data_IF_251073940058
#
_entry.id   IF_251073940058
#
_cell.length_a   1.000
_cell.length_b   1.000
_cell.length_c   1.000
_cell.angle_alpha   90.00
_cell.angle_beta   90.00
_cell.angle_gamma   90.00
#
_symmetry.space_group_name_H-M   'P 1'
#
loop_
_entity.id
_entity.type
_entity.pdbx_description
1 polymer ?
#
# COMPACT_ATOMS: atom_id res chain seq x y z
N UNK A 1 29.27 -4.82 -12.14
CA UNK A 1 29.63 -6.12 -12.92
C UNK A 1 29.81 -7.00 -11.61
N UNK A 2 29.29 -8.35 -12.24
CA UNK A 2 28.93 -9.43 -11.82
C UNK A 2 30.03 -10.67 -12.03
N UNK A 3 29.95 -11.82 -10.89
CA UNK A 3 30.99 -13.22 -11.48
C UNK A 3 29.88 -13.70 -12.26
N UNK A 4 30.88 -14.25 -13.66
CA UNK A 4 29.62 -15.33 -14.81
C UNK A 4 29.28 -16.60 -14.15
N UNK A 5 28.19 -16.65 -14.32
CA UNK A 5 27.31 -17.86 -13.18
C UNK A 5 27.26 -18.92 -14.42
N UNK A 6 27.65 -19.96 -13.69
CA UNK A 6 27.71 -21.61 -14.59
C UNK A 6 26.98 -21.94 -14.28
N UNK A 7 26.56 -23.17 -15.23
CA UNK A 7 25.27 -24.00 -15.45
C UNK A 7 24.06 -23.46 -15.75
N UNK A 8 23.22 -24.46 -16.17
CA UNK A 8 21.46 -23.79 -16.67
C UNK A 8 20.72 -23.40 -15.80
N UNK A 9 20.99 -23.25 -14.45
CA UNK A 9 20.24 -22.41 -13.42
C UNK A 9 20.81 -21.31 -13.51
N UNK A 10 22.61 -21.18 -13.16
CA UNK A 10 22.84 -19.70 -13.47
C UNK A 10 22.66 -18.93 -14.74
N UNK A 11 22.28 -19.73 -16.29
CA UNK A 11 22.27 -18.96 -16.88
C UNK A 11 21.15 -18.29 -17.54
N UNK A 12 19.53 -19.26 -17.00
CA UNK A 12 18.42 -18.97 -16.55
C UNK A 12 18.74 -17.61 -15.70
N UNK A 13 19.17 -17.20 -14.84
CA UNK A 13 19.53 -15.76 -13.58
C UNK A 13 19.76 -15.16 -14.92
N UNK A 14 21.14 -15.12 -15.28
CA UNK A 14 21.32 -14.14 -15.93
C UNK A 14 21.24 -13.62 -17.19
N UNK A 15 19.93 -14.60 -18.59
CA UNK A 15 19.61 -14.20 -19.07
C UNK A 15 18.54 -13.07 -18.21
N UNK A 16 17.44 -13.46 -17.30
CA UNK A 16 16.66 -12.52 -16.45
C UNK A 16 17.46 -10.84 -16.27
N UNK A 17 18.64 -11.44 -15.33
CA UNK A 17 18.85 -10.35 -15.08
C UNK A 17 19.77 -9.07 -15.99
N UNK A 18 19.69 -9.62 -17.88
CA UNK A 18 20.08 -8.91 -18.81
C UNK A 18 18.81 -8.02 -19.19
N UNK A 19 17.57 -9.16 -19.06
CA UNK A 19 16.27 -8.36 -19.37
C UNK A 19 15.88 -7.14 -18.46
N UNK A 20 16.12 -7.31 -17.19
CA UNK A 20 16.07 -6.17 -15.93
C UNK A 20 16.75 -5.56 -16.60
N UNK A 21 18.13 -5.15 -16.66
CA UNK A 21 18.78 -4.24 -16.54
C UNK A 21 18.60 -3.28 -18.02
N UNK A 22 18.10 -4.03 -18.95
CA UNK A 22 17.64 -3.05 -20.26
C UNK A 22 16.12 -2.48 -20.54
N UNK A 23 15.63 -3.29 -19.30
CA UNK A 23 14.63 -2.47 -18.78
C UNK A 23 14.49 -1.12 -18.25
N UNK A 24 15.77 -0.99 -17.01
CA UNK A 24 16.04 -0.26 -16.26
C UNK A 24 17.48 0.79 -16.47
N UNK A 25 17.48 0.46 -17.95
CA UNK A 25 18.84 1.45 -18.58
C UNK A 25 19.96 1.25 -18.25
N UNK A 26 20.12 0.15 -17.54
CA UNK A 26 21.66 -0.61 -16.54
C UNK A 26 22.43 -1.16 -17.39
N UNK A 27 23.80 -1.10 -17.62
CA UNK A 27 24.93 -1.64 -18.11
C UNK A 27 24.88 -3.28 -17.46
N UNK A 28 24.98 -4.33 -17.64
CA UNK A 28 25.89 -5.30 -17.37
C UNK A 28 26.64 -6.26 -17.71
N UNK A 29 27.75 -5.88 -17.62
CA UNK A 29 28.88 -7.28 -17.26
C UNK A 29 28.93 -8.40 -16.81
N UNK A 30 29.81 -9.16 -17.10
CA UNK A 30 29.94 -9.99 -16.39
C UNK A 30 31.69 -10.63 -16.48
N UNK A 31 32.18 -10.98 -15.53
CA UNK A 31 33.49 -11.14 -15.17
C UNK A 31 33.90 -12.57 -14.89
N UNK A 32 34.83 -13.58 -15.61
CA UNK A 32 35.29 -14.74 -15.25
C UNK A 32 36.16 -14.74 -14.52
N UNK A 33 36.11 -14.81 -13.56
CA UNK A 33 37.07 -15.00 -12.50
C UNK A 33 38.50 -15.91 -12.78
N UNK A 34 38.83 -16.64 -13.79
CA UNK A 34 39.43 -17.97 -14.10
C UNK A 34 40.76 -17.30 -14.93
N UNK A 35 40.67 -15.95 -15.88
CA UNK A 35 40.75 -15.51 -16.62
C UNK A 35 40.55 -14.02 -17.10
N UNK A 36 40.17 -13.50 -16.31
CA UNK A 36 39.68 -12.30 -16.03
C UNK A 36 38.88 -11.63 -17.11
N UNK A 37 37.86 -12.50 -18.00
CA UNK A 37 37.18 -12.04 -19.12
C UNK A 37 35.94 -11.53 -19.23
N UNK A 38 36.04 -10.45 -19.72
CA UNK A 38 35.11 -9.42 -19.04
C UNK A 38 33.83 -9.23 -20.69
N UNK A 39 32.57 -9.72 -20.41
CA UNK A 39 31.61 -9.80 -21.42
C UNK A 39 30.31 -8.84 -20.74
N UNK A 40 29.98 -7.93 -21.86
CA UNK A 40 29.25 -6.91 -21.59
C UNK A 40 28.04 -7.70 -22.52
N UNK A 41 26.88 -7.49 -21.70
CA UNK A 41 25.26 -8.71 -21.57
C UNK A 41 24.65 -7.09 -22.41
N UNK A 42 24.67 -6.25 -21.74
CA UNK A 42 23.81 -4.78 -22.34
C UNK A 42 24.57 -3.61 -21.90
N UNK A 43 24.40 -2.68 -23.02
CA UNK A 43 25.05 -1.29 -22.25
C UNK A 43 24.41 -0.36 -21.70
N UNK A 44 24.71 0.49 -21.08
CA UNK A 44 23.42 1.56 -20.85
C UNK A 44 22.94 2.27 -21.42
N UNK A 45 21.84 2.51 -20.89
CA UNK A 45 20.77 3.47 -21.78
C UNK A 45 19.94 4.37 -21.35
N UNK A 46 19.10 5.09 -21.83
CA UNK A 46 17.98 5.93 -20.89
C UNK A 46 16.93 5.09 -20.08
N UNK A 47 16.73 5.04 -19.19
CA UNK A 47 15.37 4.55 -18.42
C UNK A 47 14.08 4.92 -18.84
N UNK A 48 13.10 4.08 -19.25
CA UNK A 48 12.20 4.73 -20.01
C UNK A 48 11.32 3.62 -19.02
N UNK A 49 10.62 3.56 -18.20
CA UNK A 49 9.56 2.94 -17.71
C UNK A 49 8.37 2.94 -18.05
N UNK A 50 7.75 1.90 -18.34
CA UNK A 50 6.14 1.58 -18.87
C UNK A 50 5.75 2.69 -17.53
N UNK A 51 4.77 3.53 -18.08
CA UNK A 51 3.78 3.86 -17.46
C UNK A 51 2.63 3.41 -17.32
N UNK A 52 2.27 3.32 -15.85
CA UNK A 52 1.28 2.28 -15.53
C UNK A 52 0.04 3.76 -14.82
N UNK A 53 -0.77 4.58 -15.99
CA UNK A 53 -1.74 5.64 -15.19
C UNK A 53 -2.39 4.86 -14.46
N UNK A 54 -2.84 3.99 -14.54
CA UNK A 54 -4.33 3.37 -13.48
C UNK A 54 -3.57 2.78 -12.28
N UNK A 55 -2.22 2.64 -12.44
CA UNK A 55 -1.77 2.59 -10.75
C UNK A 55 -1.24 3.74 -10.17
N UNK A 56 -0.48 4.87 -10.57
CA UNK A 56 -0.45 6.10 -10.44
C UNK A 56 -1.19 7.00 -10.08
N UNK A 57 -2.98 6.90 -10.56
CA UNK A 57 -3.81 7.53 -9.75
C UNK A 57 -4.25 7.22 -8.82
N UNK A 58 -3.92 5.76 -8.96
CA UNK A 58 -4.41 5.04 -7.53
C UNK A 58 -3.56 5.26 -6.64
N UNK A 59 -2.43 5.93 -6.47
CA UNK A 59 -1.12 5.88 -5.43
C UNK A 59 -1.28 6.86 -5.32
N UNK A 60 -1.48 8.18 -6.17
CA UNK A 60 -1.69 9.43 -6.11
C UNK A 60 -3.08 9.71 -4.87
N UNK A 61 -4.34 9.33 -5.40
CA UNK A 61 -5.32 9.09 -4.92
C UNK A 61 -5.54 8.93 -3.25
N UNK A 62 -4.81 7.62 -3.48
CA UNK A 62 -4.27 7.71 -1.62
C UNK A 62 -3.57 7.87 -0.44
N UNK A 63 -2.68 9.05 -1.63
CA UNK A 63 -1.81 9.79 -0.75
C UNK A 63 -2.71 11.19 -0.65
N UNK A 64 -3.68 11.72 -1.44
CA UNK A 64 -4.81 12.55 -0.94
C UNK A 64 -5.81 12.27 -0.01
N UNK A 65 -6.11 11.64 0.25
CA UNK A 65 -7.13 10.50 1.26
C UNK A 65 -6.11 10.82 2.46
N UNK A 66 -4.79 10.79 2.71
CA UNK A 66 -3.91 10.83 4.13
C UNK A 66 -3.85 12.43 4.90
N UNK A 67 -4.77 11.95 5.75
CA UNK A 67 -4.52 13.65 6.57
C UNK A 67 -3.26 13.44 7.36
N UNK A 68 -2.44 14.39 6.91
CA UNK A 68 -0.58 14.89 8.17
C UNK A 68 -0.23 13.71 7.42
N UNK A 69 0.90 13.69 8.44
CA UNK A 69 2.20 12.19 7.94
C UNK A 69 2.10 11.78 9.53
N UNK A 70 0.96 10.71 9.81
CA UNK A 70 0.55 9.70 11.13
C UNK A 70 1.75 8.25 11.11
N UNK A 71 2.94 8.39 10.25
CA UNK A 71 3.92 7.22 10.20
C UNK A 71 5.00 7.58 10.17
N UNK A 72 5.60 8.37 11.11
CA UNK A 72 7.01 8.86 10.92
C UNK A 72 7.69 7.70 11.29
N UNK A 73 8.65 7.76 10.34
CA UNK A 73 9.83 7.16 10.21
C UNK A 73 9.95 5.20 10.09
N UNK A 74 8.30 4.99 9.41
CA UNK A 74 8.04 3.66 9.07
C UNK A 74 7.75 2.86 10.55
N UNK A 75 6.70 3.18 10.35
CA UNK A 75 5.93 2.41 11.85
C UNK A 75 5.88 1.01 11.76
N UNK A 76 6.97 0.48 13.18
CA UNK A 76 6.91 -1.23 12.78
C UNK A 76 6.35 -1.81 13.93
N UNK A 77 5.57 -0.85 15.31
CA UNK A 77 5.46 -1.45 16.53
C UNK A 77 3.27 -1.21 16.28
N UNK A 78 2.66 -0.47 15.65
CA UNK A 78 1.33 0.05 16.00
C UNK A 78 0.88 -0.27 14.72
N UNK A 79 1.51 -0.79 13.83
CA UNK A 79 1.32 -0.35 12.46
C UNK A 79 1.04 1.18 11.71
N UNK A 80 0.57 0.59 9.97
CA UNK A 80 0.59 2.20 9.26
C UNK A 80 -0.39 2.61 9.61
N UNK A 81 -1.08 3.69 10.11
CA UNK A 81 -1.97 4.38 9.41
C UNK A 81 -2.33 4.77 8.14
N UNK A 82 -3.28 4.39 7.59
CA UNK A 82 -4.05 4.32 6.15
C UNK A 82 -4.95 5.45 6.04
N UNK A 83 -5.26 5.91 5.08
CA UNK A 83 -6.49 6.73 4.92
C UNK A 83 -7.58 5.65 5.24
N UNK A 84 -7.38 4.72 4.87
CA UNK A 84 -8.54 3.83 5.20
C UNK A 84 -8.98 3.53 6.93
N UNK A 85 -8.01 3.68 7.45
CA UNK A 85 -7.94 3.79 8.88
C UNK A 85 -8.48 5.13 9.65
N UNK A 86 -7.60 6.49 8.83
CA UNK A 86 -8.56 7.72 9.43
C UNK A 86 -9.49 7.91 9.18
N UNK A 87 -10.74 7.18 8.01
CA UNK A 87 -11.80 7.30 7.74
C UNK A 87 -12.82 6.75 8.74
N UNK A 88 -12.24 5.16 8.84
CA UNK A 88 -12.87 4.25 10.06
C UNK A 88 -12.46 5.42 11.45
N UNK A 89 -11.90 5.96 12.31
CA UNK A 89 -11.81 6.66 12.85
C UNK A 89 -12.71 7.53 13.16
N UNK A 90 -12.69 8.42 11.95
CA UNK A 90 -13.68 9.75 12.08
C UNK A 90 -15.24 8.92 12.17
N UNK A 91 -15.64 7.79 11.56
CA UNK A 91 -16.91 7.03 11.61
C UNK A 91 -17.16 6.62 13.15
N UNK A 92 -16.23 6.10 13.59
CA UNK A 92 -16.34 5.41 15.23
C UNK A 92 -16.46 6.26 16.31
N UNK A 93 -15.76 7.84 15.95
CA UNK A 93 -15.57 8.76 16.84
C UNK A 93 -17.19 9.64 17.22
N UNK A 94 -18.03 9.13 15.57
CA UNK A 94 -19.32 10.25 15.45
C UNK A 94 -19.88 9.07 16.11
N UNK A 95 -19.96 7.79 16.02
CA UNK A 95 -20.79 7.03 16.71
C UNK A 95 -21.02 6.85 17.87
N UNK A 96 -19.70 6.95 18.45
CA UNK A 96 -19.37 6.71 20.12
C UNK A 96 -19.87 7.94 20.80
N UNK A 97 -20.66 9.25 19.92
CA UNK A 97 -21.14 10.33 20.45
C UNK A 97 -22.61 10.19 19.82
N UNK A 98 -22.85 9.80 18.91
CA UNK A 98 -24.31 9.85 18.50
C UNK A 98 -25.16 8.40 19.17
N UNK A 99 -24.13 7.23 19.36
CA UNK A 99 -24.70 5.83 19.10
C UNK A 99 -25.77 5.64 17.13
N UNK A 100 -26.20 4.56 17.63
CA UNK A 100 -26.09 3.74 16.43
C UNK A 100 -27.29 5.12 15.05
N UNK A 101 -26.54 4.91 14.04
CA UNK A 101 -26.75 5.61 13.08
C UNK A 101 -27.12 5.00 11.70
N UNK A 102 -27.48 6.22 10.58
CA UNK A 102 -27.73 5.50 9.38
C UNK A 102 -26.09 5.98 8.79
N UNK A 103 -26.23 4.86 7.71
CA UNK A 103 -24.21 5.08 7.20
C UNK A 103 -24.33 6.22 6.12
N UNK A 104 -25.72 6.78 6.03
CA UNK A 104 -25.42 7.77 4.54
C UNK A 104 -25.45 9.07 5.52
N UNK A 105 -25.48 9.43 6.95
CA UNK A 105 -25.86 10.68 7.95
C UNK A 105 -24.33 10.41 8.70
N UNK A 106 -23.94 9.05 9.05
CA UNK A 106 -22.53 8.93 9.12
C UNK A 106 -21.62 9.73 8.00
N UNK A 107 -21.94 9.53 6.53
CA UNK A 107 -21.00 9.81 5.80
C UNK A 107 -21.11 11.84 5.54
N UNK A 108 -22.18 12.41 5.83
CA UNK A 108 -22.13 13.26 5.42
C UNK A 108 -21.65 13.70 6.86
N UNK A 109 -21.75 13.36 7.75
CA UNK A 109 -21.86 14.30 9.54
C UNK A 109 -19.62 14.00 9.50
N UNK A 110 -19.33 13.22 9.22
CA UNK A 110 -17.67 12.79 8.89
C UNK A 110 -16.96 13.48 7.74
N UNK A 111 -17.73 13.34 6.63
CA UNK A 111 -16.77 13.82 5.34
C UNK A 111 -16.43 12.90 4.77
N UNK A 112 -16.71 11.90 4.75
CA UNK A 112 -16.51 10.00 4.61
C UNK A 112 -17.39 9.77 3.45
N UNK A 113 -17.57 9.90 1.99
CA UNK A 113 -18.87 9.39 1.19
C UNK A 113 -18.39 8.20 1.27
N UNK A 114 -17.61 7.04 1.82
CA UNK A 114 -17.40 5.58 1.99
C UNK A 114 -17.94 5.03 3.01
N UNK A 115 -18.42 6.18 3.73
CA UNK A 115 -18.53 5.38 5.14
C UNK A 115 -19.58 3.94 5.36
N UNK A 116 -20.89 4.36 4.53
CA UNK A 116 -21.34 3.25 4.84
C UNK A 116 -20.94 1.60 4.37
N UNK A 117 -20.14 2.31 2.94
CA UNK A 117 -19.15 0.84 2.71
C UNK A 117 -18.08 0.37 3.66
N UNK A 118 -17.40 1.47 4.38
CA UNK A 118 -16.73 1.27 5.28
C UNK A 118 -17.27 0.18 6.16
N UNK A 119 -18.41 0.51 7.04
CA UNK A 119 -18.88 0.34 7.98
C UNK A 119 -19.18 -1.39 7.83
N UNK A 120 -19.79 -1.81 6.65
CA UNK A 120 -20.79 -2.87 6.49
C UNK A 120 -19.55 -3.52 6.23
N UNK A 121 -18.08 -3.45 5.52
CA UNK A 121 -16.91 -4.22 5.66
C UNK A 121 -16.60 -4.52 5.96
N UNK A 122 -16.38 -3.80 7.78
CA UNK A 122 -15.93 -3.39 8.90
C UNK A 122 -14.69 -4.28 9.00
N UNK A 123 -13.52 -4.04 8.65
CA UNK A 123 -12.04 -4.38 8.29
C UNK A 123 -11.83 -4.37 9.74
N UNK A 124 -11.65 -3.95 10.67
CA UNK A 124 -10.95 -3.68 12.44
C UNK A 124 -12.16 -4.71 13.26
N UNK A 125 -13.69 -4.81 13.04
CA UNK A 125 -14.59 -5.16 13.94
C UNK A 125 -14.82 -4.10 14.51
N UNK A 126 -15.19 -2.88 14.47
CA UNK A 126 -15.63 -1.22 14.97
C UNK A 126 -16.85 -1.43 14.93
N UNK A 127 -17.60 -1.84 13.80
CA UNK A 127 -18.51 -1.14 13.39
C UNK A 127 -19.93 -2.88 13.68
N UNK A 128 -20.79 -2.89 13.85
CA UNK A 128 -22.21 -3.90 14.10
C UNK A 128 -23.12 -3.20 12.95
N UNK A 129 -23.98 -3.90 12.51
CA UNK A 129 -25.01 -3.42 11.65
C UNK A 129 -26.62 -3.70 12.62
N UNK A 130 -26.80 -2.90 12.93
CA UNK A 130 -28.01 -2.43 13.85
C UNK A 130 -29.65 -3.09 12.79
N UNK A 131 -29.79 -2.34 12.07
CA UNK A 131 -30.55 -2.30 10.67
C UNK A 131 -30.28 -2.44 9.77
N UNK A 132 -31.00 -2.30 8.64
CA UNK A 132 -30.48 -2.12 7.19
C UNK A 132 -30.39 -0.62 6.87
N UNK A 133 -29.47 -0.52 6.60
CA UNK A 133 -28.67 0.68 6.71
C UNK A 133 -27.79 1.36 8.24
N UNK A 134 -28.41 0.90 8.96
CA UNK A 134 -28.27 1.31 10.32
C UNK A 134 -26.78 0.77 11.06
N UNK A 135 -26.17 1.17 11.58
CA UNK A 135 -24.84 0.73 12.12
C UNK A 135 -24.51 1.32 13.86
N UNK A 136 -23.81 1.00 14.24
CA UNK A 136 -23.07 0.90 15.27
C UNK A 136 -21.88 0.70 16.07
N UNK A 137 -21.25 1.35 17.25
CA UNK A 137 -19.82 0.98 17.43
C UNK A 137 -20.16 -0.52 18.04
N UNK A 138 -18.86 -1.10 18.18
CA UNK A 138 -18.85 -1.77 18.90
C UNK A 138 -17.82 -1.70 19.63
N UNK A 139 -17.89 -2.77 21.23
CA UNK A 139 -17.11 -2.46 22.59
C UNK A 139 -15.36 -2.25 22.02
N UNK A 140 -14.86 -3.09 20.64
CA UNK A 140 -14.17 -3.20 19.98
C UNK A 140 -13.39 -1.99 19.03
N UNK A 141 -14.58 -1.29 18.62
CA UNK A 141 -14.73 0.02 17.78
C UNK A 141 -14.07 1.01 19.00
N UNK A 142 -14.60 0.87 20.52
CA UNK A 142 -14.33 1.67 21.00
C UNK A 142 -12.85 1.46 21.93
N UNK A 143 -12.68 0.33 21.86
CA UNK A 143 -11.01 -0.01 21.80
C UNK A 143 -10.10 0.80 20.95
N UNK A 144 -10.89 0.46 19.76
CA UNK A 144 -9.84 0.89 18.87
C UNK A 144 -9.45 2.72 18.85
N UNK A 145 -11.07 3.46 19.01
CA UNK A 145 -10.31 4.66 19.61
C UNK A 145 -9.28 5.35 20.49
N UNK A 146 -9.61 4.25 21.62
CA UNK A 146 -8.53 4.37 22.91
C UNK A 146 -7.08 3.87 22.05
N UNK A 147 -6.93 3.08 21.31
CA UNK A 147 -5.20 2.71 20.55
C UNK A 147 -4.59 4.10 19.62
N UNK A 148 -5.89 4.47 19.04
CA UNK A 148 -5.37 5.30 17.82
C UNK A 148 -5.77 6.74 17.75
N UNK A 149 -6.43 7.76 18.60
CA UNK A 149 -6.38 8.76 19.20
C UNK A 149 -5.10 9.33 19.47
#
# INVERSE_FOLDING_TARGET
>A
AVLRPEGKAGMKRLKANVTLCRRLGLGLLTVRPRDLFVEQHCAPGPYRPRKNLRKAKGIIKAFDRLEGDPNEGGATRHGLVTGYRQDALKCATYLAHTGPEKGAIVAKATGVPSATRLMRNNVYGWFEKVETGVYALTPAGGKGLEDWS
#
